data_IF_172222030801
#
_entry.id   IF_172222030801
#
_cell.length_a   1.000
_cell.length_b   1.000
_cell.length_c   1.000
_cell.angle_alpha   90.00
_cell.angle_beta   90.00
_cell.angle_gamma   90.00
#
_symmetry.space_group_name_H-M   'P 1'
#
loop_
_entity.id
_entity.type
_entity.pdbx_description
1 polymer ?
#
# COMPACT_ATOMS: atom_id res chain seq x y z
N UNK A 1 -19.59 13.80 -5.38
CA UNK A 1 -19.04 14.80 -4.01
C UNK A 1 -17.34 14.48 -4.64
N UNK A 2 -16.75 15.03 -4.51
CA UNK A 2 -15.23 14.47 -5.30
C UNK A 2 -14.61 14.46 -4.36
N UNK A 3 -13.93 13.38 -4.99
CA UNK A 3 -12.35 12.18 -3.41
C UNK A 3 -11.91 13.46 -2.94
N UNK A 4 -11.48 13.08 -1.93
CA UNK A 4 -10.95 14.03 -0.82
C UNK A 4 -9.55 13.08 -0.70
N UNK A 5 -7.87 13.59 -0.65
CA UNK A 5 -6.88 12.78 -0.72
C UNK A 5 -6.30 13.65 0.90
N UNK A 6 -5.73 12.86 1.71
CA UNK A 6 -4.81 13.57 2.92
C UNK A 6 -3.64 13.09 3.14
N UNK A 7 -2.30 13.92 3.75
CA UNK A 7 -1.37 13.35 3.93
C UNK A 7 -1.71 11.71 4.17
N UNK A 8 -0.70 10.86 3.98
CA UNK A 8 -0.29 9.17 4.20
C UNK A 8 -1.24 8.17 3.46
N UNK A 9 -2.38 9.20 3.16
CA UNK A 9 -3.12 8.28 1.50
C UNK A 9 -2.68 7.46 0.53
N UNK A 10 -2.84 6.77 0.10
CA UNK A 10 -2.09 6.09 -1.16
C UNK A 10 -2.55 5.89 -2.52
N UNK A 11 -2.20 6.68 -3.66
CA UNK A 11 -2.95 6.89 -4.58
C UNK A 11 -2.24 6.45 -5.89
N UNK A 12 -2.72 5.95 -7.06
CA UNK A 12 -2.74 6.08 -8.06
C UNK A 12 -2.37 7.10 -8.76
N UNK A 13 -0.74 6.93 -9.77
CA UNK A 13 -0.51 8.10 -10.38
C UNK A 13 -0.33 7.90 -11.45
N UNK A 14 -0.87 8.35 -12.78
CA UNK A 14 -0.27 8.95 -13.95
C UNK A 14 1.07 8.87 -14.12
N UNK A 15 1.97 8.17 -14.94
CA UNK A 15 3.02 8.24 -15.30
C UNK A 15 3.18 8.21 -16.70
N UNK A 16 3.37 9.49 -17.82
CA UNK A 16 3.80 9.22 -19.01
C UNK A 16 5.45 9.35 -19.29
N UNK A 17 5.55 8.49 -20.22
CA UNK A 17 7.07 8.21 -20.48
C UNK A 17 6.87 8.33 -22.29
N UNK A 18 7.62 8.85 -22.87
CA UNK A 18 7.87 8.90 -24.22
C UNK A 18 8.89 7.93 -24.63
N UNK A 19 8.67 6.80 -25.45
CA UNK A 19 9.70 6.21 -25.87
C UNK A 19 9.56 6.25 -27.32
N UNK A 20 10.61 6.11 -28.20
CA UNK A 20 10.68 5.91 -29.44
C UNK A 20 9.86 7.40 -30.08
N UNK A 21 9.24 7.90 -29.73
CA UNK A 21 8.46 9.00 -30.27
C UNK A 21 6.89 8.68 -29.67
N UNK A 22 6.40 7.19 -29.26
CA UNK A 22 5.44 7.34 -28.71
C UNK A 22 4.94 7.59 -27.13
N UNK A 23 4.08 8.16 -26.89
CA UNK A 23 3.32 8.15 -25.53
C UNK A 23 3.23 6.74 -24.77
N UNK A 24 3.71 6.27 -23.78
CA UNK A 24 2.90 5.27 -22.93
C UNK A 24 2.54 5.98 -21.74
N UNK A 25 1.97 5.31 -21.25
CA UNK A 25 1.12 5.77 -19.95
C UNK A 25 1.56 4.45 -19.05
N UNK A 26 1.70 4.45 -18.11
CA UNK A 26 1.63 3.42 -16.80
C UNK A 26 0.72 4.05 -16.06
N UNK A 27 0.78 3.24 -14.58
CA UNK A 27 -0.02 3.34 -13.21
C UNK A 27 1.19 3.07 -12.27
N UNK A 28 2.03 4.52 -11.60
CA UNK A 28 2.67 4.03 -10.45
C UNK A 28 1.08 4.25 -9.13
N UNK A 29 1.50 3.81 -7.82
CA UNK A 29 0.82 3.27 -6.68
C UNK A 29 2.54 4.26 -5.90
N UNK A 30 2.11 4.86 -4.94
CA UNK A 30 2.63 5.75 -4.24
C UNK A 30 1.94 6.43 -3.36
N UNK A 31 2.63 6.66 -1.79
CA UNK A 31 2.08 6.68 -0.76
C UNK A 31 2.24 8.67 0.24
N UNK A 32 1.81 9.51 -0.34
CA UNK A 32 1.35 10.71 0.32
C UNK A 32 2.37 11.33 1.62
N UNK A 33 3.15 11.86 1.16
CA UNK A 33 3.97 13.05 2.15
C UNK A 33 3.02 14.09 2.78
N UNK A 34 2.81 14.98 1.49
CA UNK A 34 2.19 16.44 1.84
C UNK A 34 1.94 16.55 0.60
N UNK A 35 0.43 17.57 0.35
CA UNK A 35 0.66 18.51 -0.67
C UNK A 35 0.83 20.31 0.14
N UNK A 36 1.21 20.98 -1.27
CA UNK A 36 2.20 22.21 -0.92
C UNK A 36 1.49 22.85 -2.55
N UNK A 37 2.27 24.38 -2.27
CA UNK A 37 2.19 25.13 -3.38
C UNK A 37 3.69 25.09 -3.75
N UNK A 38 3.71 25.20 -5.59
CA UNK A 38 5.41 25.62 -6.04
C UNK A 38 5.21 27.03 -6.31
N UNK A 39 6.14 27.51 -6.52
CA UNK A 39 6.68 28.96 -6.20
C UNK A 39 5.77 29.75 -7.57
N UNK A 40 5.31 29.24 -8.48
CA UNK A 40 4.53 29.61 -9.42
C UNK A 40 2.74 29.46 -8.70
N UNK A 41 2.52 29.14 -7.95
CA UNK A 41 1.26 28.79 -7.33
C UNK A 41 0.30 27.55 -7.79
N UNK A 42 1.38 26.72 -8.18
CA UNK A 42 0.64 25.33 -8.92
C UNK A 42 0.94 24.48 -7.41
N UNK A 43 -0.50 23.29 -7.50
CA UNK A 43 -0.54 22.62 -6.36
C UNK A 43 0.42 21.08 -6.83
N UNK A 44 1.44 21.49 -5.93
CA UNK A 44 2.12 19.79 -6.29
C UNK A 44 1.59 18.45 -5.04
N UNK A 45 2.23 17.40 -5.17
CA UNK A 45 2.18 16.66 -4.30
C UNK A 45 3.49 16.11 -3.81
N UNK A 46 3.94 15.63 -2.82
CA UNK A 46 5.29 15.12 -2.58
C UNK A 46 4.83 13.67 -2.36
N UNK A 47 5.29 12.32 -2.73
CA UNK A 47 5.37 11.55 -2.78
C UNK A 47 6.46 10.60 -2.35
N UNK A 48 5.98 9.01 -1.80
CA UNK A 48 6.79 8.15 -1.76
C UNK A 48 6.33 7.12 -2.62
N UNK A 49 7.33 6.21 -3.73
CA UNK A 49 6.71 5.30 -4.44
C UNK A 49 6.60 3.98 -4.01
N UNK A 50 5.67 3.04 -4.50
CA UNK A 50 6.06 1.68 -4.27
C UNK A 50 6.00 1.31 -5.60
N UNK A 51 7.26 -0.37 -5.70
CA UNK A 51 7.71 -0.30 -6.96
C UNK A 51 6.86 -2.35 -6.67
N UNK A 52 6.19 -2.35 -8.54
CA UNK A 52 6.10 -3.98 -8.46
C UNK A 52 7.40 -4.92 -8.84
N UNK A 53 7.54 -5.78 -8.28
CA UNK A 53 8.61 -6.24 -8.09
C UNK A 53 9.40 -6.61 -10.07
N UNK A 54 8.07 -6.66 -10.68
CA UNK A 54 8.67 -6.28 -12.41
C UNK A 54 9.43 -5.14 -12.31
N UNK A 55 9.08 -3.94 -11.95
CA UNK A 55 9.77 -2.50 -12.41
C UNK A 55 11.04 -2.66 -11.46
N UNK A 56 10.97 -3.04 -10.18
CA UNK A 56 12.22 -2.96 -9.55
C UNK A 56 13.12 -4.10 -9.89
N UNK A 57 13.08 -4.78 -11.43
CA UNK A 57 14.15 -5.77 -11.94
C UNK A 57 14.43 -6.89 -11.12
N UNK A 58 13.51 -7.37 -9.80
CA UNK A 58 13.80 -8.26 -8.96
C UNK A 58 13.56 -9.49 -9.62
N UNK A 59 12.51 -9.73 -10.65
CA UNK A 59 12.30 -11.18 -10.75
C UNK A 59 13.29 -11.78 -11.36
N UNK A 60 13.96 -10.88 -12.43
CA UNK A 60 15.55 -11.22 -13.76
C UNK A 60 16.56 -11.04 -13.08
N UNK A 61 17.08 -11.07 -11.87
CA UNK A 61 18.28 -10.93 -11.26
C UNK A 61 18.90 -12.02 -11.48
N UNK A 62 19.82 -12.55 -12.43
CA UNK A 62 21.07 -13.45 -12.08
C UNK A 62 22.10 -13.13 -10.93
N UNK A 63 21.55 -13.67 -9.52
CA UNK A 63 22.92 -13.33 -8.56
C UNK A 63 24.22 -13.19 -8.60
N UNK A 64 25.34 -12.18 -8.32
CA UNK A 64 26.92 -12.64 -8.38
C UNK A 64 27.13 -13.91 -7.29
N UNK A 65 28.28 -14.27 -7.31
CA UNK A 65 28.49 -15.61 -6.78
C UNK A 65 28.90 -15.87 -4.98
N UNK A 66 28.58 -14.87 -4.52
CA UNK A 66 28.60 -14.59 -3.00
C UNK A 66 27.35 -14.70 -2.22
N UNK A 67 26.27 -14.35 -3.48
CA UNK A 67 24.89 -14.01 -2.46
C UNK A 67 23.97 -15.39 -2.41
N UNK A 68 24.78 -16.80 -2.51
CA UNK A 68 23.88 -18.16 -2.66
C UNK A 68 23.69 -17.90 -1.29
N UNK A 69 22.43 -18.18 -1.52
CA UNK A 69 21.23 -19.23 -0.16
C UNK A 69 20.03 -17.95 0.05
N UNK A 70 19.66 -17.11 -0.54
CA UNK A 70 18.63 -16.27 -0.37
C UNK A 70 17.74 -16.55 -1.43
N UNK A 71 16.82 -18.00 -1.38
CA UNK A 71 15.36 -18.12 -2.24
C UNK A 71 15.08 -17.11 -2.34
N UNK A 72 14.43 -16.56 -3.99
CA UNK A 72 13.47 -15.06 -4.06
C UNK A 72 12.43 -15.66 -3.42
N UNK A 73 11.94 -15.01 -2.72
CA UNK A 73 10.97 -14.28 -2.33
C UNK A 73 9.54 -15.00 -3.28
N UNK A 74 8.56 -15.97 -3.44
CA UNK A 74 7.45 -16.18 -4.28
C UNK A 74 6.57 -14.53 -4.02
N UNK A 75 6.34 -13.72 -5.09
CA UNK A 75 5.39 -12.62 -5.07
C UNK A 75 4.52 -12.65 -5.79
N UNK A 76 3.31 -12.09 -4.65
CA UNK A 76 1.75 -12.11 -5.60
C UNK A 76 1.84 -10.28 -6.35
N UNK A 77 0.75 -10.79 -7.53
CA UNK A 77 -0.03 -10.02 -8.55
C UNK A 77 -0.05 -8.67 -7.49
N UNK A 78 -0.64 -8.73 -6.91
CA UNK A 78 -1.00 -7.25 -5.40
C UNK A 78 -0.02 -6.84 -4.76
N UNK A 79 1.16 -7.84 -4.84
CA UNK A 79 2.33 -7.59 -3.73
C UNK A 79 3.20 -6.08 -4.40
N UNK A 80 3.05 -5.27 -3.53
CA UNK A 80 4.44 -3.84 -3.48
C UNK A 80 5.69 -3.45 -2.76
N UNK A 81 6.54 -3.57 -3.25
CA UNK A 81 7.61 -2.74 -2.62
C UNK A 81 7.85 -1.25 -1.98
N UNK A 82 8.03 -1.15 -0.67
CA UNK A 82 7.54 0.01 -0.26
C UNK A 82 9.02 0.53 -0.48
N UNK A 83 9.35 1.49 -1.14
CA UNK A 83 10.50 2.50 -1.49
C UNK A 83 10.52 3.88 -0.53
N UNK A 84 11.70 4.36 -0.53
CA UNK A 84 12.20 5.59 0.10
C UNK A 84 12.31 6.74 -1.04
N UNK A 85 11.97 6.19 -2.51
CA UNK A 85 12.22 6.70 -3.40
C UNK A 85 11.36 8.19 -3.54
N UNK A 86 11.48 9.40 -2.81
CA UNK A 86 10.61 10.67 -3.43
C UNK A 86 10.66 11.08 -4.55
N UNK A 87 9.24 11.67 -4.66
CA UNK A 87 9.02 12.27 -6.28
C UNK A 87 7.81 13.49 -5.70
N UNK A 88 8.15 14.33 -6.57
CA UNK A 88 7.25 15.68 -6.93
C UNK A 88 6.25 15.48 -8.01
N UNK A 89 4.94 15.61 -8.06
CA UNK A 89 4.58 15.44 -9.46
C UNK A 89 3.16 16.47 -9.10
N UNK A 90 2.15 17.19 -10.08
CA UNK A 90 1.39 17.64 -9.97
C UNK A 90 0.27 17.03 -9.47
N UNK A 91 -0.95 17.50 -8.48
CA UNK A 91 -1.89 16.67 -8.31
C UNK A 91 -2.81 16.27 -9.28
N UNK A 92 -2.65 16.74 -10.30
CA UNK A 92 -3.34 16.66 -12.04
C UNK A 92 -3.39 15.12 -12.21
N UNK A 93 -2.00 14.81 -11.71
CA UNK A 93 -1.60 13.50 -12.08
C UNK A 93 -2.04 12.27 -11.57
N UNK A 94 -3.10 12.54 -10.08
CA UNK A 94 -3.75 11.37 -9.37
C UNK A 94 -4.63 10.84 -10.09
N UNK A 95 -4.50 9.39 -10.55
CA UNK A 95 -5.89 8.39 -11.26
C UNK A 95 -7.09 8.27 -10.31
N UNK A 96 -6.38 8.25 -9.10
CA UNK A 96 -7.46 7.89 -8.16
C UNK A 96 -6.63 7.39 -6.72
N UNK A 97 -7.73 6.64 -5.59
CA UNK A 97 -6.99 5.69 -4.70
C UNK A 97 -6.89 4.65 -4.48
N UNK A 98 -5.73 4.20 -3.89
CA UNK A 98 -5.25 3.42 -3.88
C UNK A 98 -4.96 2.64 -2.46
N UNK A 99 -4.68 1.39 -1.94
CA UNK A 99 -4.63 0.97 -0.63
C UNK A 99 -3.26 -0.05 -0.66
N UNK A 100 -2.51 0.24 0.07
CA UNK A 100 -1.41 -0.98 0.48
C UNK A 100 -1.50 -1.41 2.01
N UNK A 101 -1.89 -2.30 2.41
CA UNK A 101 -2.39 -3.28 3.31
C UNK A 101 -0.91 -4.10 4.08
N UNK A 102 -0.41 -4.26 5.49
CA UNK A 102 0.10 -5.38 6.21
C UNK A 102 -0.64 -6.82 5.10
N UNK A 103 0.04 -7.71 4.86
CA UNK A 103 -0.18 -9.03 4.62
C UNK A 103 -1.04 -9.68 5.32
N UNK A 104 -1.18 -9.75 6.45
CA UNK A 104 -2.85 -9.74 7.17
C UNK A 104 -3.49 -9.25 7.15
N UNK A 105 -3.74 -7.74 7.48
CA UNK A 105 -4.74 -6.88 6.45
C UNK A 105 -5.09 -7.49 5.23
N UNK A 106 -4.32 -7.82 3.90
CA UNK A 106 -4.38 -7.98 3.15
C UNK A 106 -5.50 -9.59 2.87
N UNK A 107 -4.90 -10.42 3.52
CA UNK A 107 -5.62 -11.88 3.69
C UNK A 107 -7.35 -11.77 3.94
N UNK A 108 -7.13 -10.81 5.02
CA UNK A 108 -8.44 -10.81 5.89
C UNK A 108 -9.35 -10.16 4.93
N UNK A 109 -9.18 -9.05 4.14
CA UNK A 109 -9.99 -8.58 3.04
C UNK A 109 -10.29 -9.64 1.78
N UNK A 110 -9.17 -10.13 1.67
CA UNK A 110 -9.55 -11.28 0.38
C UNK A 110 -10.58 -12.23 0.89
N UNK A 111 -10.01 -12.73 2.42
CA UNK A 111 -11.51 -13.48 3.05
C UNK A 111 -12.43 -13.03 3.30
N UNK A 112 -12.83 -11.67 3.18
CA UNK A 112 -13.94 -10.77 2.94
C UNK A 112 -14.96 -10.85 1.72
N UNK A 113 -13.58 -10.10 1.18
CA UNK A 113 -14.79 -10.17 -0.34
C UNK A 113 -15.00 -11.82 -0.75
N UNK A 114 -14.74 -12.77 -0.73
CA UNK A 114 -14.48 -14.36 -0.95
C UNK A 114 -16.29 -14.57 -0.59
N UNK A 115 -15.90 -13.80 1.03
CA UNK A 115 -17.01 -14.20 2.18
C UNK A 115 -18.83 -13.08 1.07
N UNK A 116 -18.43 -12.33 0.19
CA UNK A 116 -19.65 -11.49 0.30
C UNK A 116 -20.00 -12.65 -1.07
N UNK A 117 -19.14 -13.34 -1.45
CA UNK A 117 -19.55 -14.58 -2.98
C UNK A 117 -21.00 -15.53 -2.37
N UNK A 118 -20.72 -15.63 -1.02
CA UNK A 118 -22.00 -16.60 -0.35
C UNK A 118 -22.87 -16.36 -0.50
N UNK A 119 -24.18 -16.71 -0.54
CA UNK A 119 -25.47 -17.06 -0.15
C UNK A 119 -25.63 -16.07 1.10
N UNK A 120 -26.67 -15.33 1.39
CA UNK A 120 -26.96 -14.41 2.38
C UNK A 120 -27.27 -15.28 3.82
N UNK A 121 -28.24 -16.49 3.54
CA UNK A 121 -28.22 -17.74 4.89
C UNK A 121 -27.09 -18.22 4.66
N UNK A 122 -25.90 -17.93 4.14
CA UNK A 122 -24.75 -18.61 4.94
C UNK A 122 -24.27 -17.67 5.83
N UNK A 123 -23.48 -16.71 5.07
CA UNK A 123 -23.46 -14.83 5.94
C UNK A 123 -24.38 -14.78 7.17
N UNK A 124 -25.16 -15.07 7.16
CA UNK A 124 -25.89 -14.72 8.63
C UNK A 124 -25.52 -15.59 9.51
N UNK A 125 -25.76 -16.93 9.16
CA UNK A 125 -25.60 -17.84 10.11
C UNK A 125 -23.88 -17.74 10.32
N UNK A 126 -22.84 -17.66 9.78
CA UNK A 126 -21.77 -17.31 10.14
C UNK A 126 -21.26 -16.33 10.91
N UNK A 127 -22.09 -15.32 11.02
CA UNK A 127 -22.00 -14.04 12.14
C UNK A 127 -22.91 -14.51 13.30
N UNK A 128 -23.92 -15.50 13.09
CA UNK A 128 -24.43 -16.03 14.66
C UNK A 128 -23.44 -17.03 15.29
N UNK A 129 -22.50 -18.11 14.66
CA UNK A 129 -21.75 -18.53 14.85
C UNK A 129 -20.56 -18.05 15.56
N UNK A 130 -19.81 -17.31 14.57
CA UNK A 130 -18.50 -16.66 14.97
C UNK A 130 -18.63 -15.19 15.10
N UNK A 131 -18.97 -14.12 15.44
CA UNK A 131 -19.47 -12.68 15.30
C UNK A 131 -17.69 -11.96 15.46
N UNK A 132 -17.81 -11.48 14.53
CA UNK A 132 -16.59 -10.73 14.17
C UNK A 132 -16.44 -9.95 15.56
N UNK A 133 -15.45 -9.97 16.26
CA UNK A 133 -15.26 -8.73 17.74
C UNK A 133 -14.73 -7.59 17.05
N UNK A 134 -14.60 -6.74 16.62
CA UNK A 134 -14.14 -5.20 16.97
C UNK A 134 -13.23 -5.11 17.77
N UNK A 135 -12.70 -5.72 18.95
CA UNK A 135 -12.18 -5.66 20.08
C UNK A 135 -11.05 -7.01 19.63
N UNK A 136 -11.00 -7.52 19.38
CA UNK A 136 -9.87 -8.76 18.90
C UNK A 136 -8.78 -7.88 17.86
N UNK A 137 -9.25 -6.90 16.98
CA UNK A 137 -8.40 -6.36 15.45
C UNK A 137 -8.28 -4.80 16.10
N UNK A 138 -6.84 -4.38 16.38
CA UNK A 138 -6.45 -3.53 17.01
C UNK A 138 -6.65 -2.17 15.58
N UNK A 139 -7.71 -1.21 15.54
CA UNK A 139 -7.77 0.00 14.97
C UNK A 139 -6.78 -0.63 13.31
N UNK A 140 -7.60 -1.48 12.33
CA UNK A 140 -7.54 -1.83 11.32
C UNK A 140 -7.55 -0.43 10.48
N UNK A 141 -6.62 0.36 9.29
CA UNK A 141 -7.45 1.53 9.13
C UNK A 141 -8.49 1.14 8.81
N UNK A 142 -9.58 1.50 8.90
CA UNK A 142 -11.17 1.57 8.40
C UNK A 142 -10.97 1.14 6.78
N UNK A 143 -10.82 0.32 5.97
CA UNK A 143 -10.95 0.54 4.16
C UNK A 143 -12.63 1.16 4.65
N UNK A 144 -12.82 2.00 3.07
CA UNK A 144 -14.02 1.73 3.18
C UNK A 144 -15.06 0.44 2.69
N UNK A 145 -16.26 0.91 3.13
CA UNK A 145 -17.14 -0.66 2.94
C UNK A 145 -17.08 -1.38 1.76
N UNK A 146 -17.16 -0.13 0.98
CA UNK A 146 -17.10 -0.69 -0.94
C UNK A 146 -15.96 -0.64 -1.64
N UNK A 147 -14.97 -1.56 -1.21
CA UNK A 147 -13.42 -1.20 -2.03
C UNK A 147 -13.22 -3.08 -3.20
N UNK A 148 -12.92 -2.19 -4.50
CA UNK A 148 -12.59 -3.10 -5.56
C UNK A 148 -11.38 -3.61 -5.13
N UNK A 149 -11.42 -4.84 -5.29
CA UNK A 149 -10.14 -5.69 -4.99
C UNK A 149 -8.46 -4.85 -5.59
N UNK A 150 -9.36 -4.61 -6.86
CA UNK A 150 -8.06 -4.16 -7.89
C UNK A 150 -7.75 -2.95 -7.54
N UNK A 151 -8.30 -1.97 -6.43
CA UNK A 151 -7.39 -1.13 -5.89
C UNK A 151 -6.54 -1.19 -4.61
N UNK A 152 -6.92 -2.58 -4.11
CA UNK A 152 -6.15 -3.03 -2.80
C UNK A 152 -4.42 -3.93 -3.36
N UNK A 153 -3.98 -3.60 -2.26
CA UNK A 153 -2.58 -4.15 -2.59
C UNK A 153 -1.99 -4.15 -1.47
N UNK A 154 -0.82 -4.99 -1.00
CA UNK A 154 -0.41 -5.66 0.30
C UNK A 154 1.51 -5.54 0.13
N UNK A 155 2.19 -5.26 1.25
CA UNK A 155 3.62 -4.90 1.07
C UNK A 155 4.25 -5.75 2.44
N UNK A 156 4.80 -6.49 1.89
CA UNK A 156 5.87 -7.78 2.86
C UNK A 156 7.11 -6.82 2.76
N UNK A 157 7.54 -6.02 2.09
CA UNK A 157 9.35 -5.93 1.63
C UNK A 157 9.22 -4.72 1.62
N UNK A 158 10.47 -3.78 1.72
CA UNK A 158 10.67 -2.52 1.30
C UNK A 158 11.94 -2.82 0.22
N UNK A 159 12.32 -1.78 -0.59
CA UNK A 159 13.30 -1.70 -1.45
C UNK A 159 13.95 -0.14 -1.42
N UNK A 160 15.39 -0.53 -1.58
CA UNK A 160 15.82 0.63 -1.97
C UNK A 160 16.66 0.66 -3.41
N UNK A 161 15.73 1.87 -3.70
CA UNK A 161 15.78 2.02 -5.18
C UNK A 161 17.16 1.90 -5.77
N UNK A 162 18.23 3.12 -4.77
CA UNK A 162 19.61 3.13 -5.28
C UNK A 162 20.58 2.52 -4.92
N UNK A 163 20.52 1.34 -4.53
CA UNK A 163 21.26 -0.12 -4.25
C UNK A 163 20.81 -1.24 -4.58
N UNK A 164 19.66 -1.38 -4.93
CA UNK A 164 18.50 -2.25 -5.66
C UNK A 164 18.22 -3.43 -4.50
N UNK A 165 18.28 -3.07 -3.85
CA UNK A 165 18.42 -4.12 -2.10
C UNK A 165 16.88 -3.85 -1.68
N UNK A 166 16.56 -5.47 -1.43
CA UNK A 166 15.15 -5.79 -0.67
C UNK A 166 15.72 -6.32 1.39
N UNK A 167 14.30 -5.69 1.74
CA UNK A 167 14.59 -5.75 3.23
C UNK A 167 13.22 -6.11 3.39
N UNK A 168 13.48 -6.91 4.69
CA UNK A 168 12.05 -7.89 5.63
C UNK A 168 12.15 -7.57 6.79
N UNK A 169 10.75 -7.86 7.34
CA UNK A 169 10.59 -8.22 9.10
C UNK A 169 11.20 -6.92 9.86
N UNK A 170 11.84 -7.16 10.87
CA UNK A 170 12.96 -6.12 11.32
C UNK A 170 13.38 -4.91 10.71
N UNK A 171 14.29 -5.25 9.70
CA UNK A 171 14.67 -4.18 8.56
C UNK A 171 14.06 -3.96 7.84
N UNK A 172 12.42 -3.74 7.53
CA UNK A 172 12.15 -3.43 6.69
C UNK A 172 11.18 -2.54 7.88
N UNK A 173 10.60 -2.74 8.98
CA UNK A 173 10.47 -1.99 9.90
C UNK A 173 10.93 -0.76 10.11
N UNK A 174 12.13 -0.83 10.19
CA UNK A 174 13.21 0.02 9.63
C UNK A 174 13.57 1.29 9.16
N UNK A 175 13.31 0.57 8.17
CA UNK A 175 13.05 1.57 6.43
C UNK A 175 12.22 1.88 6.17
N UNK A 176 10.83 1.55 6.30
CA UNK A 176 9.59 2.21 6.11
C UNK A 176 9.92 3.76 5.91
N UNK A 177 9.59 4.27 4.78
CA UNK A 177 9.62 6.17 4.36
C UNK A 177 8.86 6.50 5.84
N UNK A 178 7.61 6.16 5.84
CA UNK A 178 6.53 6.48 7.30
C UNK A 178 7.01 6.16 8.14
N UNK A 179 7.48 6.41 8.78
CA UNK A 179 7.73 5.96 10.50
C UNK A 179 6.08 5.94 11.40
N UNK A 180 5.90 4.96 11.97
CA UNK A 180 4.78 4.56 12.34
C UNK A 180 4.32 6.07 13.07
N UNK A 181 2.56 6.02 12.87
CA UNK A 181 2.04 6.86 13.42
C UNK A 181 2.35 6.01 15.03
N UNK A 182 2.79 6.72 15.91
CA UNK A 182 2.73 6.56 17.51
C UNK A 182 1.31 6.46 17.72
N UNK A 183 0.60 5.09 17.89
CA UNK A 183 -0.06 5.02 18.44
C UNK A 183 -0.97 6.29 19.47
N UNK A 184 -1.96 7.44 18.72
CA UNK A 184 -2.40 8.38 20.05
C UNK A 184 -2.86 7.59 20.74
N UNK A 185 -2.44 7.57 22.02
CA UNK A 185 -2.93 6.83 23.51
C UNK A 185 -4.63 7.01 23.57
N UNK A 186 -5.15 6.51 23.01
CA UNK A 186 -6.76 6.12 23.87
C UNK A 186 -6.91 6.90 24.74
N UNK A 187 -6.68 8.17 25.30
CA UNK A 187 -7.76 8.28 26.44
C UNK A 187 -9.04 8.16 26.66
N UNK A 188 -9.65 7.11 26.35
CA UNK A 188 -10.96 6.82 26.98
C UNK A 188 -10.42 6.81 28.91
N UNK A 189 -11.27 7.40 29.73
CA UNK A 189 -11.35 6.95 31.02
C UNK A 189 -11.80 6.08 31.21
N UNK A 190 -10.84 5.36 32.38
CA UNK A 190 -11.35 4.22 33.06
C UNK A 190 -13.06 4.30 33.35
N UNK A 191 -13.55 3.33 32.74
CA UNK A 191 -15.54 3.27 33.17
C UNK A 191 -14.45 2.33 34.73
N UNK A 192 -14.73 3.11 35.55
CA UNK A 192 -15.24 2.14 37.52
C UNK A 192 -16.55 1.34 36.99
N UNK A 193 -16.04 0.10 37.53
CA UNK A 193 -16.95 -0.90 37.76
C UNK A 193 -18.06 -0.11 38.56
#
# INVERSE_FOLDING_TARGET
>A
MGETFTAYDVVSVGIECEVDGRIEKSIGIAKVSCFFYDDNGNLKINLFWYYSPEDANITGKKRSRDEKEAVLPQFHERELLASKHVDVVPVEAIEGRAYVLSFSEYNRFIADCASDSFPEHVRKRRDQICPLTMDDYPNERALPAELSPDSVYFSRYAYNFAHHRLFVGPAFKKFQPWGRTKKAKSTLPNRAF
#
